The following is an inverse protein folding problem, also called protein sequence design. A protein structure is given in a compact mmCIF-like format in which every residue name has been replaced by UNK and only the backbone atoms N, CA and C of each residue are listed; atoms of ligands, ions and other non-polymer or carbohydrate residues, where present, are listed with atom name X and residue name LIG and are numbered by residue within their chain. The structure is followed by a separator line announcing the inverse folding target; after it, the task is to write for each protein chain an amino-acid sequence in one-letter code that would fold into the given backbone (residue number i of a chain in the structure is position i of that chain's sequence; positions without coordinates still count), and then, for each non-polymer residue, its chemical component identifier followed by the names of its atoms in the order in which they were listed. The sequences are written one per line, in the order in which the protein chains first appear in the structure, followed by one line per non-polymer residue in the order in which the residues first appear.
data_IF_375269090886
#
_entry.id   IF_375269090886
#
_cell.length_a   1.000
_cell.length_b   1.000
_cell.length_c   1.000
_cell.angle_alpha   90.00
_cell.angle_beta   90.00
_cell.angle_gamma   90.00
#
_symmetry.space_group_name_H-M   'P 1'
#
loop_
_entity.id
_entity.type
_entity.pdbx_description
1 polymer ?
#
# COMPACT_ATOMS: atom_id res chain seq x y z
N UNK A 1 35.88 -9.88 -31.74
CA UNK A 1 34.31 -10.26 -31.08
C UNK A 1 35.10 -10.91 -30.52
N UNK A 2 34.17 -11.58 -28.48
CA UNK A 2 34.32 -12.00 -27.76
C UNK A 2 33.35 -12.58 -27.35
N UNK A 3 32.67 -13.94 -27.50
CA UNK A 3 31.47 -14.08 -26.64
C UNK A 3 31.30 -14.01 -25.01
N UNK A 4 30.49 -13.39 -24.55
CA UNK A 4 30.04 -12.69 -23.73
C UNK A 4 28.84 -13.28 -23.41
N UNK A 5 28.63 -14.51 -21.93
CA UNK A 5 27.69 -14.82 -21.38
C UNK A 5 26.29 -13.91 -20.74
N UNK A 6 25.44 -14.03 -20.87
CA UNK A 6 24.42 -12.85 -20.10
C UNK A 6 23.51 -13.82 -19.26
N UNK A 7 23.44 -13.37 -17.74
CA UNK A 7 22.97 -14.10 -17.08
C UNK A 7 21.91 -13.37 -16.65
N UNK A 8 20.45 -13.18 -17.29
CA UNK A 8 19.05 -12.82 -16.41
C UNK A 8 18.71 -13.06 -15.09
N UNK A 9 18.86 -12.45 -14.06
CA UNK A 9 18.38 -12.64 -13.00
C UNK A 9 16.69 -12.49 -12.92
N UNK A 10 15.63 -13.47 -13.00
CA UNK A 10 14.27 -13.14 -12.79
C UNK A 10 13.49 -13.67 -14.39
N UNK A 11 14.12 -13.74 -15.40
CA UNK A 11 13.61 -14.98 -16.50
C UNK A 11 14.28 -16.00 -16.04
N UNK A 12 13.26 -17.01 -16.23
CA UNK A 12 13.48 -18.77 -15.92
C UNK A 12 14.68 -18.51 -16.60
N UNK A 13 15.46 -19.12 -16.29
CA UNK A 13 17.41 -19.40 -16.93
C UNK A 13 17.26 -19.36 -17.99
N UNK A 14 17.10 -18.64 -18.79
CA UNK A 14 17.61 -18.56 -20.53
C UNK A 14 18.83 -17.94 -20.40
N UNK A 15 20.04 -18.52 -21.07
CA UNK A 15 21.18 -18.23 -20.70
C UNK A 15 21.16 -17.56 -22.52
N UNK A 16 21.82 -16.28 -22.42
CA UNK A 16 22.09 -15.82 -23.54
C UNK A 16 23.63 -15.46 -23.97
N UNK A 17 24.19 -15.60 -25.38
CA UNK A 17 25.37 -14.88 -25.73
C UNK A 17 25.25 -13.92 -26.74
N UNK A 18 25.85 -12.70 -26.08
CA UNK A 18 26.28 -11.92 -26.98
C UNK A 18 27.89 -12.06 -27.38
N UNK A 19 27.78 -11.31 -29.26
CA UNK A 19 29.48 -11.26 -29.10
C UNK A 19 29.55 -9.23 -29.17
N UNK A 20 31.00 -9.36 -28.26
CA UNK A 20 30.92 -8.10 -27.71
C UNK A 20 32.59 -7.50 -28.31
N UNK A 21 32.82 -6.14 -28.43
CA UNK A 21 34.30 -6.47 -28.43
C UNK A 21 34.72 -6.12 -27.57
N UNK A 22 36.37 -6.82 -27.52
CA UNK A 22 37.45 -6.85 -26.12
C UNK A 22 37.68 -5.56 -24.99
N UNK A 23 37.28 -4.40 -25.91
CA UNK A 23 37.50 -3.16 -25.00
C UNK A 23 35.98 -2.64 -25.41
N UNK A 24 35.36 -2.43 -24.31
CA UNK A 24 33.75 -1.77 -24.86
C UNK A 24 33.47 -1.17 -23.56
N UNK A 25 33.19 0.12 -24.10
CA UNK A 25 32.24 1.12 -23.02
C UNK A 25 31.18 0.46 -22.71
N UNK A 26 30.75 1.25 -21.20
CA UNK A 26 30.04 0.24 -20.86
C UNK A 26 28.61 0.82 -21.41
N UNK A 27 28.10 1.86 -21.73
CA UNK A 27 27.10 2.83 -22.55
C UNK A 27 27.11 2.02 -23.68
N UNK A 28 28.02 1.33 -24.68
CA UNK A 28 27.66 0.82 -25.91
C UNK A 28 26.84 -0.90 -25.58
N UNK A 29 27.81 -1.56 -24.42
CA UNK A 29 27.57 -2.66 -23.55
C UNK A 29 25.88 -2.90 -23.06
N UNK A 30 25.38 -1.48 -22.59
CA UNK A 30 24.04 -1.94 -21.93
C UNK A 30 22.95 -1.82 -22.98
N UNK A 31 23.69 -0.53 -24.11
CA UNK A 31 22.46 -0.13 -25.42
C UNK A 31 22.26 -1.96 -26.36
N UNK A 32 23.48 -2.97 -26.20
CA UNK A 32 24.16 -4.02 -26.33
C UNK A 32 22.95 -4.96 -25.94
N UNK A 33 22.99 -5.11 -24.96
CA UNK A 33 22.21 -5.74 -23.67
C UNK A 33 20.05 -5.41 -23.70
N UNK A 34 20.02 -4.00 -23.85
CA UNK A 34 19.16 -3.89 -24.30
C UNK A 34 18.34 -4.27 -25.60
N UNK A 35 18.90 -4.26 -26.00
CA UNK A 35 18.37 -5.00 -27.60
C UNK A 35 17.94 -6.60 -27.54
N UNK A 36 19.18 -6.73 -27.53
CA UNK A 36 19.03 -8.46 -27.24
C UNK A 36 17.82 -9.00 -26.14
N UNK A 37 17.68 -7.96 -25.15
CA UNK A 37 16.57 -8.00 -24.51
C UNK A 37 15.07 -7.94 -24.71
N UNK A 38 15.32 -7.17 -25.73
CA UNK A 38 13.84 -6.75 -26.27
C UNK A 38 13.46 -5.63 -25.89
N UNK A 39 14.13 -4.55 -24.75
CA UNK A 39 13.76 -3.63 -24.51
C UNK A 39 13.33 -2.42 -25.08
N UNK A 40 12.09 -2.07 -25.71
CA UNK A 40 11.69 -1.04 -26.19
C UNK A 40 11.51 0.26 -25.27
N UNK A 41 11.54 0.47 -24.26
CA UNK A 41 11.14 1.56 -23.42
C UNK A 41 12.64 2.36 -22.65
N UNK A 42 12.72 2.89 -22.66
CA UNK A 42 14.17 3.99 -22.55
C UNK A 42 13.71 3.95 -20.83
N UNK A 43 12.96 3.94 -20.42
CA UNK A 43 12.16 3.69 -18.88
C UNK A 43 13.34 2.38 -18.08
N UNK A 44 13.32 1.24 -19.53
CA UNK A 44 13.97 0.39 -18.90
C UNK A 44 14.71 0.23 -18.48
N UNK A 45 15.45 0.39 -20.17
CA UNK A 45 16.59 0.99 -19.94
C UNK A 45 17.74 1.57 -18.62
N UNK A 46 17.09 2.47 -18.54
CA UNK A 46 17.92 3.33 -17.49
C UNK A 46 17.44 2.69 -15.48
N UNK A 47 16.66 1.51 -15.69
CA UNK A 47 17.19 0.54 -14.42
C UNK A 47 17.50 -0.60 -14.59
N UNK A 48 17.67 -0.65 -15.89
CA UNK A 48 18.60 -2.00 -16.20
C UNK A 48 20.02 -1.78 -15.04
N UNK A 49 20.25 -2.30 -14.39
CA UNK A 49 21.25 -2.76 -13.73
C UNK A 49 22.28 -4.13 -14.02
N UNK A 50 23.51 -3.84 -14.54
CA UNK A 50 24.60 -4.52 -15.09
C UNK A 50 25.57 -4.56 -13.43
N UNK A 51 25.98 -5.69 -13.96
CA UNK A 51 27.57 -6.56 -12.58
C UNK A 51 28.04 -6.91 -13.82
N UNK A 52 29.41 -6.76 -13.50
CA UNK A 52 30.26 -7.64 -13.96
C UNK A 52 31.71 -7.64 -12.99
N UNK A 53 32.02 -9.28 -13.11
CA UNK A 53 33.02 -9.52 -12.28
C UNK A 53 32.56 -8.89 -10.82
N UNK A 54 31.88 -9.08 -10.48
CA UNK A 54 31.02 -8.82 -8.89
C UNK A 54 30.91 -6.78 -8.27
N UNK A 55 31.35 -5.98 -10.07
CA UNK A 55 31.15 -5.10 -9.85
C UNK A 55 29.76 -4.06 -10.50
N UNK A 56 29.10 -3.69 -10.17
CA UNK A 56 27.51 -2.79 -10.11
C UNK A 56 28.48 -2.20 -11.04
N UNK A 57 28.00 -2.02 -12.44
CA UNK A 57 27.85 -1.03 -13.68
C UNK A 57 26.81 0.15 -13.47
N UNK A 58 26.94 1.35 -12.88
CA UNK A 58 25.79 2.52 -12.98
C UNK A 58 26.23 3.46 -13.83
N UNK A 59 25.34 4.25 -13.92
CA UNK A 59 25.24 5.16 -15.30
C UNK A 59 26.20 6.02 -15.07
N UNK A 60 26.80 6.13 -13.96
CA UNK A 60 27.94 6.88 -13.85
C UNK A 60 29.32 6.36 -14.70
N UNK A 61 29.48 5.12 -14.77
CA UNK A 61 30.15 4.37 -15.39
C UNK A 61 30.53 4.45 -16.81
N UNK A 62 29.86 4.59 -17.50
CA UNK A 62 29.10 4.68 -19.12
C UNK A 62 30.58 5.02 -19.95
N UNK A 63 30.86 6.21 -20.02
CA UNK A 63 32.24 6.25 -20.52
C UNK A 63 33.78 5.11 -19.97
N UNK A 64 33.27 4.62 -19.21
CA UNK A 64 34.39 3.94 -18.72
C UNK A 64 34.65 2.28 -19.86
N UNK A 65 35.50 2.16 -19.79
CA UNK A 65 36.18 0.99 -20.69
C UNK A 65 36.33 -0.42 -19.90
N UNK A 66 35.34 -1.51 -20.27
CA UNK A 66 35.47 -2.81 -19.81
C UNK A 66 36.52 -3.84 -20.32
N UNK A 67 37.57 -4.62 -20.30
CA UNK A 67 38.29 -5.33 -20.93
C UNK A 67 37.19 -6.91 -20.52
N UNK A 68 36.72 -7.08 -21.27
CA UNK A 68 36.08 -8.41 -22.09
C UNK A 68 36.81 -9.47 -22.16
N UNK A 69 37.13 -10.31 -21.47
CA UNK A 69 37.73 -11.88 -21.63
C UNK A 69 36.40 -12.68 -22.41
N UNK A 70 37.08 -13.85 -23.44
CA UNK A 70 36.43 -15.01 -23.45
C UNK A 70 36.14 -15.95 -22.48
N UNK A 71 34.64 -16.08 -22.00
CA UNK A 71 33.89 -16.96 -21.08
C UNK A 71 33.63 -15.71 -19.77
N UNK A 72 33.89 -14.50 -19.85
CA UNK A 72 33.05 -13.87 -18.96
C UNK A 72 31.84 -13.48 -18.77
N UNK A 73 31.23 -13.65 -17.63
CA UNK A 73 30.02 -13.87 -17.40
C UNK A 73 28.99 -12.20 -17.32
N UNK A 74 28.17 -11.79 -18.03
CA UNK A 74 27.48 -10.85 -17.14
C UNK A 74 26.08 -10.47 -16.91
N UNK A 75 25.94 -10.60 -15.31
CA UNK A 75 24.78 -10.50 -14.45
C UNK A 75 23.56 -9.49 -14.87
N UNK A 76 22.68 -9.35 -15.49
CA UNK A 76 21.51 -8.49 -15.24
C UNK A 76 20.45 -8.75 -15.02
N UNK A 77 20.06 -7.40 -14.03
CA UNK A 77 19.00 -7.38 -13.03
C UNK A 77 18.16 -6.27 -13.87
N UNK A 78 16.90 -6.50 -13.80
CA UNK A 78 15.64 -5.92 -14.64
C UNK A 78 14.87 -5.69 -12.84
N UNK A 79 14.96 -4.56 -12.02
CA UNK A 79 14.04 -4.77 -10.91
C UNK A 79 12.50 -4.39 -11.87
N UNK A 80 11.46 -5.18 -11.06
CA UNK A 80 9.79 -5.41 -11.21
C UNK A 80 9.86 -4.05 -11.39
N UNK A 81 8.62 -3.56 -12.41
CA UNK A 81 7.85 -2.33 -12.08
C UNK A 81 7.61 -2.24 -10.75
N UNK A 82 7.44 -1.13 -10.07
CA UNK A 82 6.93 -1.28 -8.95
C UNK A 82 5.17 -1.10 -9.27
N UNK A 83 4.79 -2.01 -8.34
CA UNK A 83 3.15 -2.44 -8.30
C UNK A 83 2.66 -1.29 -8.25
N UNK A 84 1.46 -0.74 -9.10
CA UNK A 84 0.73 0.75 -8.72
C UNK A 84 0.34 0.63 -7.54
N UNK A 85 0.71 1.42 -6.35
CA UNK A 85 0.39 1.49 -4.92
C UNK A 85 -0.20 0.96 -4.46
N UNK A 86 -0.36 -0.18 -3.84
CA UNK A 86 -1.10 -1.37 -2.87
C UNK A 86 -0.51 -2.02 -1.79
N UNK A 87 0.86 -2.56 -2.08
CA UNK A 87 1.97 -3.27 -1.05
C UNK A 87 3.14 -2.70 -1.08
N UNK A 88 3.36 -2.26 -0.09
CA UNK A 88 4.82 -1.74 0.04
C UNK A 88 5.01 -2.34 1.71
N UNK A 89 5.17 -3.77 1.20
CA UNK A 89 6.25 -4.38 2.32
C UNK A 89 7.50 -4.93 1.33
N UNK A 90 8.38 -3.59 2.28
CA UNK A 90 9.89 -3.55 1.89
C UNK A 90 10.22 -4.13 3.48
N UNK A 91 10.39 -4.78 4.53
CA UNK A 91 10.85 -4.84 5.93
C UNK A 91 12.63 -4.49 5.18
N UNK A 92 13.23 -3.51 6.05
CA UNK A 92 14.40 -3.66 6.33
C UNK A 92 14.35 -2.91 7.65
N UNK A 93 14.32 -3.32 8.97
CA UNK A 93 14.09 -2.65 10.31
C UNK A 93 12.63 -2.89 11.17
N UNK A 94 12.57 -3.82 11.86
CA UNK A 94 11.57 -4.34 12.80
C UNK A 94 11.29 -3.68 14.01
N UNK A 95 12.39 -3.09 14.30
CA UNK A 95 12.10 -2.47 15.53
C UNK A 95 11.69 -0.70 15.57
N UNK A 96 11.63 -0.07 14.36
CA UNK A 96 10.33 1.47 14.19
C UNK A 96 9.32 1.41 13.51
N UNK A 97 8.20 0.01 14.30
CA UNK A 97 7.25 0.03 13.84
C UNK A 97 5.89 0.76 14.03
N UNK A 98 6.26 1.62 14.60
CA UNK A 98 5.29 2.90 15.34
C UNK A 98 5.60 4.27 14.74
N UNK A 99 6.43 4.54 13.84
CA UNK A 99 6.85 6.14 13.56
C UNK A 99 6.36 6.22 12.38
N UNK A 100 5.19 7.41 12.44
CA UNK A 100 4.77 8.12 11.03
C UNK A 100 5.80 8.56 10.73
N UNK A 101 5.42 7.91 9.37
CA UNK A 101 5.87 8.46 7.98
C UNK A 101 5.20 9.54 7.36
N UNK A 102 5.43 10.82 7.37
CA UNK A 102 4.60 11.70 6.91
C UNK A 102 5.04 12.15 5.03
N UNK A 103 3.50 11.72 4.64
CA UNK A 103 3.26 11.73 2.95
C UNK A 103 4.21 12.59 2.21
N UNK A 104 5.01 11.97 0.99
CA UNK A 104 6.04 13.25 0.51
C UNK A 104 5.15 14.26 -0.36
N UNK A 105 4.02 14.31 -0.14
CA UNK A 105 3.27 15.62 -0.50
C UNK A 105 3.51 16.54 0.61
N UNK A 106 3.82 16.26 1.32
CA UNK A 106 3.45 17.46 2.57
C UNK A 106 4.49 18.79 2.70
N UNK A 107 3.74 19.77 2.54
CA UNK A 107 4.43 21.32 2.59
C UNK A 107 5.47 21.66 3.60
N UNK A 108 6.41 22.36 2.89
CA UNK A 108 7.65 23.10 3.44
C UNK A 108 7.29 22.88 5.46
N UNK A 109 5.82 24.00 5.44
CA UNK A 109 5.48 24.38 6.78
C UNK A 109 5.08 22.88 7.45
N UNK A 110 4.77 22.10 6.99
CA UNK A 110 4.12 21.16 7.97
C UNK A 110 5.45 20.11 8.50
N UNK A 111 6.22 20.03 7.90
CA UNK A 111 7.60 19.53 8.02
C UNK A 111 7.87 19.75 9.06
N UNK A 112 8.27 21.64 9.04
CA UNK A 112 8.52 22.16 10.52
C UNK A 112 7.53 22.29 11.40
N UNK A 113 6.78 21.98 11.03
CA UNK A 113 5.57 22.34 12.69
C UNK A 113 5.36 20.40 13.18
N UNK A 114 5.74 19.52 12.39
CA UNK A 114 5.86 18.08 12.67
C UNK A 114 7.28 17.95 13.61
N UNK A 115 8.19 18.47 13.30
CA UNK A 115 9.75 18.45 13.85
C UNK A 115 9.42 19.48 15.32
N UNK A 116 8.77 20.46 15.19
CA UNK A 116 8.94 21.84 16.28
C UNK A 116 7.83 20.26 17.28
N UNK A 117 6.86 20.21 16.68
CA UNK A 117 6.06 18.92 18.01
C UNK A 117 6.90 18.08 18.26
N UNK A 118 7.40 17.31 17.18
CA UNK A 118 8.06 15.99 17.94
C UNK A 118 9.43 16.56 19.06
N UNK A 119 9.96 16.98 18.76
CA UNK A 119 10.83 18.09 19.40
C UNK A 119 11.01 18.90 20.67
N UNK A 120 9.90 19.53 20.55
CA UNK A 120 9.38 20.78 21.54
C UNK A 120 8.11 19.32 22.70
N UNK A 121 7.54 18.43 22.36
CA UNK A 121 6.20 17.93 23.29
C UNK A 121 5.86 16.63 23.14
N UNK A 122 6.73 15.81 22.66
CA UNK A 122 7.42 14.20 22.63
C UNK A 122 5.81 14.03 22.56
N UNK A 123 4.69 13.95 21.89
CA UNK A 123 3.70 13.61 20.93
C UNK A 123 3.50 12.15 20.32
N UNK A 124 2.45 11.24 21.24
CA UNK A 124 2.85 10.22 20.18
C UNK A 124 2.58 10.37 18.88
N UNK A 125 3.26 9.41 17.81
CA UNK A 125 3.09 9.57 16.29
C UNK A 125 1.67 9.53 16.24
N UNK A 126 0.98 8.49 16.56
CA UNK A 126 -0.68 8.40 16.49
C UNK A 126 -1.33 9.67 16.62
N UNK A 127 -1.53 10.65 17.41
CA UNK A 127 -1.93 11.65 17.33
C UNK A 127 -1.76 12.56 16.05
N UNK A 128 -0.57 12.72 15.57
CA UNK A 128 0.22 13.43 14.85
C UNK A 128 -0.79 13.27 13.19
N UNK A 129 -0.65 11.63 13.37
CA UNK A 129 -1.16 11.35 12.05
C UNK A 129 -2.81 11.19 12.13
N UNK A 130 -3.56 11.12 13.52
CA UNK A 130 -4.69 11.94 13.00
C UNK A 130 -5.02 13.14 12.98
N UNK A 131 -4.17 13.74 13.62
CA UNK A 131 -4.50 15.69 12.81
C UNK A 131 -4.00 15.84 11.89
N UNK A 132 -3.40 15.31 11.12
CA UNK A 132 -2.55 15.37 9.61
C UNK A 132 -4.02 14.59 8.92
N UNK A 133 -4.67 13.67 9.08
CA UNK A 133 -5.64 13.10 8.23
C UNK A 133 -6.49 13.66 8.63
N UNK A 134 -7.13 14.16 9.10
CA UNK A 134 -8.54 14.51 9.00
C UNK A 134 -8.16 16.35 8.74
N UNK A 135 -8.72 16.61 7.37
CA UNK A 135 -8.85 18.17 6.72
C UNK A 135 -9.52 18.98 7.95
N UNK A 136 -8.90 20.22 7.58
CA UNK A 136 -9.38 21.33 8.55
C UNK A 136 -10.88 21.37 8.74
N UNK A 137 -11.47 21.19 7.96
CA UNK A 137 -13.21 21.64 7.42
C UNK A 137 -13.73 20.66 8.08
N UNK A 138 -13.12 19.24 8.86
CA UNK A 138 -13.55 17.79 9.72
C UNK A 138 -13.32 18.19 10.97
N UNK A 139 -11.82 18.97 11.90
CA UNK A 139 -11.51 19.28 12.87
C UNK A 139 -12.76 20.74 13.30
N UNK A 140 -13.21 22.02 12.32
CA UNK A 140 -13.84 23.00 12.63
C UNK A 140 -15.16 22.10 13.47
N UNK A 141 -15.57 20.83 12.66
CA UNK A 141 -17.25 20.50 13.13
C UNK A 141 -16.93 20.02 14.57
N UNK A 142 -15.72 19.23 14.45
CA UNK A 142 -15.03 18.50 15.81
C UNK A 142 -15.04 19.72 16.87
N UNK A 143 -14.45 21.05 17.00
CA UNK A 143 -14.80 21.86 17.66
C UNK A 143 -15.57 22.90 17.90
N UNK A 144 -16.36 22.90 16.83
CA UNK A 144 -17.93 23.04 16.71
C UNK A 144 -18.26 22.22 18.18
N UNK A 145 -18.68 20.96 17.82
CA UNK A 145 -19.25 20.26 18.70
C UNK A 145 -19.05 20.27 20.11
N UNK A 146 -17.21 20.68 20.69
CA UNK A 146 -16.95 20.69 22.00
C UNK A 146 -17.35 21.65 22.15
N UNK A 147 -17.38 23.23 21.51
CA UNK A 147 -17.93 24.27 22.09
C UNK A 147 -19.58 24.03 22.64
N UNK A 148 -20.01 23.85 21.70
CA UNK A 148 -22.11 23.19 22.08
C UNK A 148 -21.56 22.66 23.44
N UNK A 149 -20.93 21.61 23.36
CA UNK A 149 -20.24 20.66 24.80
C UNK A 149 -20.07 21.55 25.77
N UNK A 150 -19.52 22.62 26.07
CA UNK A 150 -19.25 23.58 26.77
C UNK A 150 -20.12 24.41 27.52
N UNK A 151 -20.93 24.71 26.86
CA UNK A 151 -22.15 25.17 26.66
C UNK A 151 -23.08 24.81 27.16
N UNK A 152 -23.57 23.46 26.88
CA UNK A 152 -24.47 22.27 26.86
C UNK A 152 -24.17 22.31 29.22
N UNK A 153 -23.00 21.90 29.39
CA UNK A 153 -22.45 21.59 30.83
C UNK A 153 -22.51 23.12 31.69
N UNK A 154 -22.42 24.20 30.93
CA UNK A 154 -22.76 25.85 31.95
C UNK A 154 -24.24 25.95 31.93
N UNK A 155 -25.13 24.65 31.38
CA UNK A 155 -26.79 25.38 31.49
C UNK A 155 -27.05 23.76 32.30
N UNK A 156 -26.11 22.81 32.77
CA UNK A 156 -26.56 21.77 33.46
C UNK A 156 -27.51 21.14 32.23
N UNK A 157 -27.19 20.80 31.38
CA UNK A 157 -27.76 20.29 30.26
C UNK A 157 -27.03 18.65 29.58
N UNK A 158 -25.91 18.96 30.54
CA UNK A 158 -24.59 18.18 29.81
C UNK A 158 -24.78 16.79 29.90
N UNK A 159 -25.69 16.27 30.64
CA UNK A 159 -25.97 14.98 30.55
C UNK A 159 -27.24 14.50 29.42
N UNK A 160 -27.83 15.47 29.25
CA UNK A 160 -29.00 15.75 27.78
C UNK A 160 -28.08 15.84 26.73
N UNK A 161 -27.07 16.67 26.40
CA UNK A 161 -26.65 16.75 25.24
C UNK A 161 -25.34 15.43 24.64
N UNK A 162 -25.09 14.77 25.71
CA UNK A 162 -24.40 13.12 25.64
C UNK A 162 -25.56 12.83 25.09
N UNK A 163 -26.71 12.67 25.77
CA UNK A 163 -27.74 11.20 25.48
C UNK A 163 -28.64 12.05 24.06
N UNK A 164 -28.51 13.40 24.04
CA UNK A 164 -28.73 13.46 22.33
C UNK A 164 -27.83 13.06 21.32
N UNK A 165 -26.78 13.64 21.69
CA UNK A 165 -25.67 13.13 20.90
C UNK A 165 -25.56 11.63 20.11
N UNK A 166 -25.64 10.72 21.53
CA UNK A 166 -25.33 9.21 21.30
C UNK A 166 -26.59 8.61 20.08
N UNK A 167 -27.83 9.42 20.45
CA UNK A 167 -29.17 9.04 20.21
C UNK A 167 -28.81 9.68 18.58
N UNK A 168 -28.21 10.65 17.97
CA UNK A 168 -27.82 11.40 16.66
C UNK A 168 -27.53 10.40 15.91
N UNK A 169 -26.22 9.57 16.57
CA UNK A 169 -24.75 8.84 15.99
C UNK A 169 -25.67 7.77 15.89
N UNK A 170 -26.78 6.90 16.54
CA UNK A 170 -27.44 5.81 15.96
C UNK A 170 -28.41 5.99 15.31
N UNK A 171 -28.92 7.10 14.77
CA UNK A 171 -30.00 7.09 13.95
C UNK A 171 -29.46 7.77 12.68
N UNK A 172 -28.17 8.21 12.38
CA UNK A 172 -27.05 8.75 11.74
C UNK A 172 -26.50 7.72 10.87
N UNK A 173 -26.18 6.54 12.39
CA UNK A 173 -25.50 5.01 11.22
C UNK A 173 -26.72 4.04 11.02
N UNK A 174 -28.14 4.89 11.35
CA UNK A 174 -28.82 3.42 10.67
C UNK A 174 -28.33 3.77 8.86
N UNK A 175 -28.22 2.92 8.70
CA UNK A 175 -28.20 2.63 7.21
C UNK A 175 -29.33 2.83 6.57
N UNK A 176 -28.92 2.84 4.95
CA UNK A 176 -30.69 3.12 4.24
C UNK A 176 -30.44 1.68 3.75
N UNK A 177 -31.48 0.81 4.15
CA UNK A 177 -31.55 -0.50 3.50
C UNK A 177 -31.65 -0.76 1.98
N UNK A 178 -31.01 -1.90 1.55
CA UNK A 178 -31.01 -1.90 -0.29
C UNK A 178 -32.51 -2.50 -0.04
N UNK A 179 -33.02 -2.01 -1.49
CA UNK A 179 -34.39 -2.93 -1.57
C UNK A 179 -34.15 -3.98 -1.94
N UNK A 180 -34.16 -5.29 -1.49
CA UNK A 180 -33.98 -6.97 -1.31
C UNK A 180 -33.49 -7.70 -0.44
N UNK A 181 -33.01 -6.63 1.13
CA UNK A 181 -32.57 -6.99 2.14
C UNK A 181 -33.60 -7.80 3.44
N UNK A 182 -33.20 -9.29 2.93
CA UNK A 182 -33.95 -9.74 4.03
C UNK A 182 -33.73 -9.51 5.48
N UNK A 183 -35.21 -9.02 5.45
CA UNK A 183 -35.40 -8.78 7.19
C UNK A 183 -35.29 -9.78 8.05
N UNK A 184 -34.45 -9.53 9.16
CA UNK A 184 -33.82 -10.17 10.79
C UNK A 184 -35.30 -11.16 11.36
N UNK A 185 -36.94 -9.93 10.48
CA UNK A 185 -37.59 -10.63 11.40
C UNK A 185 -38.53 -11.01 10.02
N UNK A 186 -38.97 -12.20 9.74
CA UNK A 186 -39.62 -12.70 9.02
C UNK A 186 -41.19 -11.96 8.60
N UNK A 187 -41.60 -11.39 9.59
CA UNK A 187 -42.48 -10.40 9.40
C UNK A 187 -42.62 -9.48 8.59
N UNK A 188 -41.55 -8.57 8.23
CA UNK A 188 -41.16 -7.77 7.59
C UNK A 188 -40.37 -8.36 6.15
N UNK A 189 -40.70 -9.33 5.55
CA UNK A 189 -40.17 -10.14 4.65
C UNK A 189 -41.01 -10.47 3.75
N UNK A 190 -41.62 -9.83 2.45
CA UNK A 190 -42.75 -9.91 1.33
C UNK A 190 -43.20 -11.61 1.30
N UNK A 191 -42.61 -12.61 1.17
CA UNK A 191 -43.07 -14.00 1.60
C UNK A 191 -42.33 -14.71 2.66
N UNK A 192 -42.81 -13.96 3.63
CA UNK A 192 -42.39 -14.55 5.18
C UNK A 192 -40.84 -15.47 4.86
N UNK A 193 -39.75 -15.62 4.41
CA UNK A 193 -38.82 -16.26 4.41
C UNK A 193 -37.89 -16.25 5.15
N UNK A 194 -37.62 -17.10 6.02
CA UNK A 194 -36.50 -17.24 7.17
C UNK A 194 -35.55 -17.22 6.56
N UNK A 195 -34.29 -16.28 7.23
CA UNK A 195 -33.20 -15.77 6.66
C UNK A 195 -32.47 -17.06 6.52
N UNK A 196 -31.51 -17.89 5.77
CA UNK A 196 -31.14 -19.03 5.64
C UNK A 196 -29.87 -19.18 6.68
N UNK A 197 -30.03 -20.13 7.61
CA UNK A 197 -28.76 -20.27 8.31
C UNK A 197 -29.09 -20.19 9.91
N UNK A 198 -30.50 -19.58 9.76
CA UNK A 198 -31.20 -19.40 11.22
C UNK A 198 -32.10 -20.99 11.61
N UNK A 199 -31.56 -20.90 13.13
CA UNK A 199 -31.91 -22.52 13.45
C UNK A 199 -33.27 -22.68 12.72
N UNK A 200 -33.97 -23.41 12.41
CA UNK A 200 -35.72 -23.70 11.86
C UNK A 200 -35.91 -24.95 12.67
N UNK A 201 -37.07 -25.05 13.41
CA UNK A 201 -37.42 -26.63 13.86
C UNK A 201 -38.12 -27.33 13.06
N UNK A 202 -39.01 -26.94 11.88
CA UNK A 202 -39.58 -27.86 11.29
C UNK A 202 -38.07 -28.46 10.00
N UNK A 203 -37.00 -27.52 9.90
CA UNK A 203 -35.81 -28.41 9.17
C UNK A 203 -35.86 -29.33 10.08
N UNK A 204 -35.01 -29.35 11.21
CA UNK A 204 -34.81 -30.16 12.03
C UNK A 204 -35.20 -31.47 12.44
N UNK A 205 -36.83 -31.30 12.29
CA UNK A 205 -37.74 -32.13 12.76
C UNK A 205 -37.69 -33.21 11.34
N UNK A 206 -37.89 -32.48 10.27
CA UNK A 206 -37.64 -32.82 9.25
C UNK A 206 -36.34 -34.19 8.77
N UNK A 207 -35.20 -32.99 9.57
CA UNK A 207 -34.01 -34.00 9.19
C UNK A 207 -34.02 -35.09 10.38
N UNK A 208 -34.63 -35.40 11.64
CA UNK A 208 -34.59 -36.21 12.66
C UNK A 208 -35.46 -37.24 11.59
N UNK A 209 -36.77 -36.84 11.05
CA UNK A 209 -37.73 -38.12 10.49
C UNK A 209 -36.82 -38.52 9.18
N UNK A 210 -35.86 -37.85 8.79
CA UNK A 210 -35.29 -37.95 7.43
C UNK A 210 -33.99 -39.32 7.55
N UNK A 211 -33.66 -39.14 9.27
CA UNK A 211 -32.69 -39.55 9.48
C UNK A 211 -31.11 -39.62 9.18
N UNK A 212 -31.44 -38.10 9.17
CA UNK A 212 -30.15 -37.29 8.65
C UNK A 212 -29.48 -36.74 9.65
N UNK A 213 -28.73 -37.41 10.28
CA UNK A 213 -27.06 -36.54 11.77
C UNK A 213 -25.78 -36.73 10.74
#
# INVERSE_FOLDING_TARGET
MVPLELKVAGFARRRRVIQVEPLCEIGVLRRLVSQELGLVEDSQVNRLKLVFRGKALGAADDYSTVDIRAGDSLLVLLPPKAPSVHSQSKNEDEDDDLRFKLPATASPLERRLVQFLKHKLKFPDFVLMIIFSFGFRRWMMVLLWLIVAGYAISWDLGHLYIIATIFCLIVWNLGKRQEGDISAYSIFNDDFHEIPGTFNAERLDRHLRAGMY
#
